data_IF_215639198606
#
_entry.id   IF_215639198606
#
_cell.length_a   1.000
_cell.length_b   1.000
_cell.length_c   1.000
_cell.angle_alpha   90.00
_cell.angle_beta   90.00
_cell.angle_gamma   90.00
#
_symmetry.space_group_name_H-M   'P 1'
#
loop_
_entity.id
_entity.type
_entity.pdbx_description
1 polymer ?
#
# COMPACT_ATOMS: atom_id res chain seq x y z
N UNK A 1 -8.71 34.13 25.04
CA UNK A 1 -7.75 35.20 24.10
C UNK A 1 -7.39 33.47 22.96
N UNK A 2 -7.45 33.82 21.66
CA UNK A 2 -7.74 33.08 20.56
C UNK A 2 -6.00 32.52 20.40
N UNK A 3 -4.96 33.11 21.08
CA UNK A 3 -3.20 32.86 20.90
C UNK A 3 -2.63 32.00 22.06
N UNK A 4 -3.74 32.07 23.35
CA UNK A 4 -3.54 31.18 24.30
C UNK A 4 -3.65 29.72 24.13
N UNK A 5 -4.83 29.50 23.23
CA UNK A 5 -5.51 28.43 22.96
C UNK A 5 -4.47 27.45 21.67
N UNK A 6 -3.96 28.47 20.37
CA UNK A 6 -3.49 27.54 19.76
C UNK A 6 -1.87 27.21 20.43
N UNK A 7 -1.48 28.26 21.35
CA UNK A 7 -0.04 27.84 21.63
C UNK A 7 -0.12 26.37 22.82
N UNK A 8 -1.56 26.16 23.39
CA UNK A 8 -2.07 25.27 24.39
C UNK A 8 -1.89 23.81 23.19
N UNK A 9 -2.36 24.25 21.83
CA UNK A 9 -2.51 22.77 21.09
C UNK A 9 -1.13 22.09 20.80
N UNK A 10 -0.34 23.41 20.30
CA UNK A 10 1.04 23.44 19.45
C UNK A 10 2.22 22.60 20.43
N UNK A 11 1.77 23.71 21.56
CA UNK A 11 2.45 22.53 23.14
C UNK A 11 1.99 21.47 23.64
N UNK A 12 0.71 20.72 23.19
CA UNK A 12 0.15 19.59 23.84
C UNK A 12 0.57 18.65 22.86
N UNK A 13 0.71 19.15 21.60
CA UNK A 13 1.55 18.18 20.32
C UNK A 13 2.66 17.87 20.25
N UNK A 14 3.93 18.91 20.79
CA UNK A 14 4.82 18.73 20.44
C UNK A 14 5.06 17.49 22.10
N UNK A 15 4.70 18.03 23.43
CA UNK A 15 4.53 16.56 24.16
C UNK A 15 4.19 15.69 23.49
N UNK A 16 2.77 14.92 22.91
CA UNK A 16 2.83 13.88 22.46
C UNK A 16 3.93 12.90 21.59
N UNK A 17 4.65 13.79 20.54
CA UNK A 17 5.51 13.70 19.70
C UNK A 17 6.58 12.76 20.73
N UNK A 18 7.29 13.66 21.29
CA UNK A 18 8.44 13.26 22.41
C UNK A 18 8.19 12.45 23.37
N UNK A 19 6.60 11.77 23.60
CA UNK A 19 6.46 11.08 24.78
C UNK A 19 6.90 9.27 23.09
N UNK A 20 6.31 9.55 22.47
CA UNK A 20 6.24 8.76 21.29
C UNK A 20 7.78 8.52 20.71
N UNK A 21 8.37 9.45 20.79
CA UNK A 21 9.52 9.10 20.03
C UNK A 21 10.51 8.46 21.40
N UNK A 22 10.60 9.10 23.02
CA UNK A 22 10.94 8.76 23.62
C UNK A 22 10.77 7.28 24.17
N UNK A 23 9.50 6.47 24.16
CA UNK A 23 9.13 5.07 24.03
C UNK A 23 10.21 3.81 23.20
N UNK A 24 10.33 2.95 23.91
CA UNK A 24 10.87 1.48 23.67
C UNK A 24 9.73 1.16 22.77
N UNK A 25 10.39 0.13 21.79
CA UNK A 25 9.12 -0.46 20.82
C UNK A 25 8.32 -0.79 21.19
N UNK A 26 7.89 -1.90 22.39
CA UNK A 26 6.71 -2.37 22.80
C UNK A 26 5.64 -1.32 23.52
N UNK A 27 6.07 -0.12 23.73
CA UNK A 27 5.66 1.30 24.57
C UNK A 27 5.31 1.97 23.61
N UNK A 28 5.39 2.40 22.51
CA UNK A 28 5.44 3.27 21.57
C UNK A 28 3.57 3.63 21.30
N UNK A 29 2.65 2.76 20.99
CA UNK A 29 1.04 2.46 21.28
C UNK A 29 1.14 3.12 22.62
N UNK A 30 1.15 2.44 23.69
CA UNK A 30 0.54 2.95 25.13
C UNK A 30 0.98 4.48 25.69
N UNK A 31 2.32 4.64 25.40
CA UNK A 31 3.26 6.09 25.80
C UNK A 31 2.37 7.07 24.71
N UNK A 32 1.83 7.07 23.12
CA UNK A 32 1.32 7.77 22.66
C UNK A 32 -0.42 7.88 23.07
N UNK A 33 -1.02 6.77 23.58
CA UNK A 33 -2.25 6.68 24.29
C UNK A 33 -2.10 7.82 25.36
N UNK A 34 -1.45 7.35 26.71
CA UNK A 34 -1.03 8.14 27.40
C UNK A 34 -1.21 10.11 27.36
N UNK A 35 -0.07 9.91 26.56
CA UNK A 35 0.04 11.54 26.13
C UNK A 35 -1.20 12.08 25.53
N UNK A 36 -1.74 11.31 24.55
CA UNK A 36 -2.81 12.35 24.28
C UNK A 36 -4.27 12.28 24.76
N UNK A 37 -4.34 11.16 25.70
CA UNK A 37 -5.62 11.63 26.71
C UNK A 37 -4.86 12.42 28.22
N UNK A 38 -3.62 12.48 28.14
CA UNK A 38 -3.75 14.06 29.49
C UNK A 38 -3.45 15.20 28.29
N UNK A 39 -3.58 15.32 27.12
CA UNK A 39 -3.23 16.91 26.93
C UNK A 39 -5.03 17.22 26.33
N UNK A 40 -5.50 15.87 26.07
CA UNK A 40 -7.32 16.24 25.50
C UNK A 40 -7.87 16.41 27.39
N UNK A 41 -7.24 15.75 27.99
CA UNK A 41 -7.88 15.48 29.47
C UNK A 41 -9.06 14.81 29.15
N UNK A 42 -9.28 14.02 28.49
CA UNK A 42 -10.35 12.64 28.58
C UNK A 42 -9.36 11.34 28.16
N UNK A 43 -9.96 10.90 29.13
CA UNK A 43 -9.43 9.10 28.50
C UNK A 43 -10.17 8.54 27.72
N UNK A 44 -9.92 7.38 26.60
CA UNK A 44 -9.81 6.82 25.66
C UNK A 44 -9.60 6.20 24.59
N UNK A 45 -8.58 7.05 24.47
CA UNK A 45 -7.50 6.96 22.72
C UNK A 45 -7.38 5.39 22.82
N UNK A 46 -7.56 4.86 21.64
CA UNK A 46 -7.62 4.07 20.73
C UNK A 46 -6.69 3.85 20.00
N UNK A 47 -5.31 2.99 19.44
CA UNK A 47 -4.95 2.31 18.61
C UNK A 47 -5.57 1.53 17.71
N UNK A 48 -6.13 1.02 16.74
CA UNK A 48 -6.95 -0.06 16.14
C UNK A 48 -5.91 -0.28 14.68
N UNK A 49 -5.35 -1.78 14.90
CA UNK A 49 -4.35 -2.53 13.60
C UNK A 49 -5.15 -2.78 12.62
N UNK A 50 -4.98 -2.77 11.59
CA UNK A 50 -5.37 -3.59 10.67
C UNK A 50 -4.87 -5.00 10.48
N UNK A 51 -5.68 -5.56 10.33
CA UNK A 51 -5.31 -7.79 10.14
C UNK A 51 -4.91 -7.59 8.96
N UNK A 52 -4.34 -9.11 9.00
CA UNK A 52 -3.13 -9.52 7.75
C UNK A 52 -4.03 -9.49 6.62
N UNK A 53 -5.37 -10.08 6.73
CA UNK A 53 -6.64 -9.79 5.34
C UNK A 53 -7.04 -8.68 5.14
N UNK A 54 -6.74 -7.32 5.89
CA UNK A 54 -7.23 -6.32 5.31
C UNK A 54 -8.84 -6.06 5.88
N UNK A 55 -9.07 -7.02 6.25
CA UNK A 55 -10.94 -6.91 6.96
C UNK A 55 -11.38 -6.30 8.25
N UNK A 56 -10.49 -6.67 8.76
CA UNK A 56 -11.13 -6.29 10.66
C UNK A 56 -9.67 -5.10 10.94
N UNK A 57 -10.00 -4.03 11.51
CA UNK A 57 -8.98 -3.48 12.84
C UNK A 57 -9.23 -3.83 14.39
N UNK A 58 -8.54 -4.19 14.18
CA UNK A 58 -8.34 -4.70 15.30
C UNK A 58 -7.70 -3.81 17.14
N UNK A 59 -8.14 -3.38 18.21
CA UNK A 59 -7.83 -2.81 18.85
C UNK A 59 -6.50 -3.37 19.67
N UNK A 60 -5.19 -2.44 19.42
CA UNK A 60 -4.08 -2.57 20.12
C UNK A 60 -3.87 -2.58 22.19
N UNK A 61 -4.07 -3.74 23.01
CA UNK A 61 -4.10 -3.74 24.25
C UNK A 61 -3.94 -5.26 24.47
N UNK A 62 -3.98 -5.09 25.75
CA UNK A 62 -4.55 -6.43 27.02
C UNK A 62 -5.13 -7.66 26.70
N UNK A 63 -6.45 -7.39 25.95
CA UNK A 63 -7.38 -8.04 25.31
C UNK A 63 -8.53 -6.87 26.40
N UNK A 64 -8.24 -5.89 27.37
CA UNK A 64 -9.22 -5.21 27.58
C UNK A 64 -10.18 -4.44 26.61
N UNK A 65 -9.81 -4.00 25.14
CA UNK A 65 -10.13 -3.48 23.96
C UNK A 65 -11.30 -4.03 23.76
N UNK A 66 -12.38 -3.29 22.72
CA UNK A 66 -13.16 -3.83 22.73
C UNK A 66 -13.45 -4.45 21.38
N UNK A 67 -14.31 -5.37 20.78
CA UNK A 67 -13.83 -6.23 19.58
C UNK A 67 -13.53 -5.80 18.45
N UNK A 68 -12.74 -6.63 17.69
CA UNK A 68 -12.32 -6.06 16.22
C UNK A 68 -13.53 -5.74 15.49
N UNK A 69 -13.26 -4.72 14.92
CA UNK A 69 -14.46 -4.11 13.79
C UNK A 69 -14.15 -4.03 12.34
N UNK A 70 -15.19 -4.38 11.64
CA UNK A 70 -14.65 -4.65 10.53
C UNK A 70 -14.43 -3.32 9.36
N UNK A 71 -13.60 -3.33 8.63
CA UNK A 71 -13.54 -2.48 8.02
C UNK A 71 -14.94 -1.74 7.16
N UNK A 72 -15.49 -2.32 6.79
CA UNK A 72 -16.84 -1.84 5.38
C UNK A 72 -18.21 -1.30 6.22
N UNK A 73 -17.76 -1.75 7.63
CA UNK A 73 -19.10 -1.03 8.43
C UNK A 73 -19.09 -0.11 9.93
N UNK A 74 -18.00 0.07 9.80
CA UNK A 74 -17.43 1.09 11.11
C UNK A 74 -17.00 2.26 11.15
N UNK A 75 -17.04 3.60 11.50
CA UNK A 75 -16.47 4.74 11.12
C UNK A 75 -14.90 4.90 10.72
N UNK A 76 -14.70 3.72 11.91
CA UNK A 76 -12.99 3.69 12.09
C UNK A 76 -12.09 3.19 10.28
N UNK A 77 -13.39 1.79 9.99
CA UNK A 77 -12.99 1.82 8.95
C UNK A 77 -13.12 2.31 7.50
N UNK A 78 -13.81 3.13 7.30
CA UNK A 78 -14.41 4.57 7.03
C UNK A 78 -12.77 5.62 6.70
N UNK A 79 -12.47 5.17 8.09
CA UNK A 79 -10.97 6.60 8.23
C UNK A 79 -10.13 5.66 7.40
N UNK A 80 -9.69 4.38 7.63
CA UNK A 80 -9.23 3.47 6.65
C UNK A 80 -9.23 3.47 5.65
N UNK A 81 -10.55 3.02 5.08
CA UNK A 81 -10.49 2.87 3.77
C UNK A 81 -10.12 4.63 2.99
N UNK A 82 -10.93 5.35 3.23
CA UNK A 82 -11.00 6.46 2.54
C UNK A 82 -9.99 7.58 3.11
N UNK A 83 -8.49 7.31 4.13
CA UNK A 83 -7.50 7.77 4.61
C UNK A 83 -7.94 9.26 4.52
N UNK A 84 -9.29 9.42 4.95
CA UNK A 84 -9.56 10.94 5.95
C UNK A 84 -10.03 10.65 6.71
N UNK A 85 -9.65 11.76 7.69
CA UNK A 85 -10.13 11.89 8.81
C UNK A 85 -12.10 11.51 9.32
N UNK A 86 -12.54 10.41 9.86
CA UNK A 86 -14.12 10.78 10.36
C UNK A 86 -14.34 11.05 11.52
N UNK A 87 -15.47 11.59 11.82
CA UNK A 87 -15.75 12.08 12.78
C UNK A 87 -17.32 10.52 12.84
N UNK A 88 -17.32 10.70 14.51
CA UNK A 88 -19.05 9.82 14.51
C UNK A 88 -19.03 10.32 16.16
N UNK A 89 -20.22 10.72 16.41
CA UNK A 89 -20.73 11.02 17.70
C UNK A 89 -19.31 11.87 18.58
N UNK A 90 -18.66 11.16 19.90
CA UNK A 90 -17.53 11.63 20.24
C UNK A 90 -16.09 11.17 20.19
N UNK A 91 -15.98 10.66 19.02
CA UNK A 91 -15.13 10.58 18.49
C UNK A 91 -14.32 10.43 16.93
N UNK A 92 -13.03 11.12 17.05
CA UNK A 92 -12.63 11.48 15.76
C UNK A 92 -11.59 10.14 15.48
N UNK A 93 -11.58 9.70 14.05
CA UNK A 93 -10.95 8.59 14.10
C UNK A 93 -10.25 9.15 12.35
N UNK A 94 -8.62 8.85 12.85
CA UNK A 94 -7.09 9.21 12.14
C UNK A 94 -6.50 7.84 11.56
N UNK A 95 -6.74 8.17 10.04
CA UNK A 95 -5.76 6.79 9.66
C UNK A 95 -4.75 6.91 9.83
N UNK A 96 -3.93 5.91 10.03
CA UNK A 96 -2.35 5.34 10.48
C UNK A 96 -1.63 5.07 9.51
N UNK A 97 -0.57 5.61 8.38
CA UNK A 97 0.04 5.34 7.23
C UNK A 97 1.08 6.14 6.81
N UNK A 98 1.70 4.78 6.06
CA UNK A 98 3.22 5.66 5.93
C UNK A 98 3.72 5.47 4.99
N UNK A 99 3.93 6.38 3.81
CA UNK A 99 4.35 5.90 2.27
C UNK A 99 2.94 5.46 1.45
N UNK A 100 1.63 5.53 2.35
CA UNK A 100 0.66 5.50 1.59
C UNK A 100 -0.06 3.94 2.20
N UNK A 101 1.46 3.35 3.01
CA UNK A 101 1.09 2.13 3.61
C UNK A 101 0.42 2.23 4.81
N UNK A 102 -1.36 1.75 4.72
CA UNK A 102 -2.42 1.70 5.77
C UNK A 102 -1.91 1.07 6.42
N UNK A 103 -1.43 0.95 7.88
CA UNK A 103 -1.28 0.35 9.32
C UNK A 103 -2.14 0.69 10.00
N UNK A 104 -3.39 1.48 9.90
CA UNK A 104 -4.68 1.15 10.73
C UNK A 104 -5.16 2.43 11.26
N UNK A 105 -5.56 2.37 12.67
CA UNK A 105 -6.88 3.88 13.14
C UNK A 105 -6.27 4.47 14.12
N UNK A 106 -5.84 5.70 14.58
CA UNK A 106 -5.93 6.42 15.83
C UNK A 106 -7.48 7.06 16.17
N UNK A 107 -8.32 6.56 17.08
CA UNK A 107 -9.52 6.68 17.46
C UNK A 107 -9.40 7.52 18.88
N UNK A 108 -9.04 8.94 18.82
CA UNK A 108 -9.30 9.58 19.51
C UNK A 108 -11.07 10.08 20.29
N UNK A 109 -11.27 10.33 21.40
CA UNK A 109 -12.21 10.57 22.26
C UNK A 109 -12.49 12.06 22.39
N UNK A 110 -13.82 12.87 22.01
CA UNK A 110 -13.91 14.48 22.62
C UNK A 110 -14.72 14.40 23.56
N UNK A 111 -14.65 15.38 24.31
CA UNK A 111 -15.20 16.11 25.55
C UNK A 111 -16.08 16.76 24.42
N UNK A 112 -17.70 16.34 25.36
CA UNK A 112 -18.87 17.77 24.62
C UNK A 112 -18.74 18.57 24.38
N UNK A 113 -17.74 19.58 25.25
CA UNK A 113 -17.71 21.09 25.19
C UNK A 113 -16.63 21.05 23.91
N UNK A 114 -15.76 20.23 23.15
CA UNK A 114 -15.09 20.47 22.24
C UNK A 114 -15.98 20.05 20.92
N UNK A 115 -16.99 19.16 21.00
CA UNK A 115 -17.72 18.85 20.39
C UNK A 115 -18.33 20.44 19.13
N UNK A 116 -19.19 20.69 20.30
CA UNK A 116 -19.59 21.68 20.13
C UNK A 116 -19.08 23.10 18.89
N UNK A 117 -18.18 23.10 19.64
CA UNK A 117 -16.55 24.36 18.63
C UNK A 117 -16.22 23.57 17.55
N UNK A 118 -16.59 22.22 17.07
CA UNK A 118 -16.04 21.62 15.75
C UNK A 118 -17.66 21.43 15.18
N UNK A 119 -18.86 21.59 15.54
CA UNK A 119 -19.83 21.68 14.93
C UNK A 119 -20.37 23.25 14.00
N UNK A 120 -19.91 24.23 15.02
CA UNK A 120 -20.05 25.24 14.69
C UNK A 120 -19.85 26.13 13.62
N UNK A 121 -18.48 25.96 13.25
CA UNK A 121 -17.23 25.49 12.70
C UNK A 121 -18.10 25.43 10.91
N UNK A 122 -18.34 24.30 11.08
CA UNK A 122 -19.57 23.36 9.73
C UNK A 122 -20.38 24.26 9.13
N UNK A 123 -21.46 24.51 10.29
CA UNK A 123 -22.21 25.74 9.92
C UNK A 123 -22.08 26.75 9.27
N UNK A 124 -21.15 27.78 9.80
CA UNK A 124 -20.80 28.74 9.67
C UNK A 124 -19.87 28.99 8.36
N UNK A 125 -19.18 27.92 7.84
CA UNK A 125 -18.48 28.01 6.89
C UNK A 125 -19.11 27.76 5.26
N UNK A 126 -20.62 27.44 5.33
CA UNK A 126 -21.81 27.14 4.33
C UNK A 126 -22.60 28.99 4.23
N UNK A 127 -22.54 29.44 5.23
CA UNK A 127 -23.02 30.74 5.09
C UNK A 127 -22.51 32.22 5.15
N UNK A 128 -21.07 32.27 5.27
CA UNK A 128 -19.69 33.34 5.19
C UNK A 128 -19.15 33.09 3.99
N UNK A 129 -19.69 33.60 3.26
CA UNK A 129 -18.09 33.94 2.19
C UNK A 129 -17.92 35.26 2.95
N UNK A 130 -16.10 35.13 3.13
CA UNK A 130 -14.86 36.01 3.63
C UNK A 130 -15.50 37.03 4.58
N UNK A 131 -14.80 36.73 6.10
CA UNK A 131 -14.13 37.40 6.61
C UNK A 131 -13.13 36.17 7.76
N UNK A 132 -12.15 36.89 7.83
CA UNK A 132 -10.92 35.99 8.92
C UNK A 132 -12.26 36.15 10.58
N UNK A 133 -11.86 34.28 10.73
CA UNK A 133 -12.22 33.95 12.39
C UNK A 133 -11.81 32.59 12.61
N UNK A 134 -10.31 32.69 12.73
CA UNK A 134 -9.71 31.59 13.29
C UNK A 134 -10.38 30.84 14.17
N UNK A 135 -10.81 29.70 14.16
CA UNK A 135 -11.56 28.18 14.74
C UNK A 135 -10.87 27.50 15.43
N UNK A 136 -10.94 27.05 16.63
CA UNK A 136 -9.93 26.16 17.25
C UNK A 136 -10.20 25.30 16.71
N UNK A 137 -11.24 24.45 16.15
CA UNK A 137 -11.45 23.20 15.37
C UNK A 137 -10.64 22.34 14.84
N UNK A 138 -10.35 23.48 13.41
CA UNK A 138 -9.61 23.05 12.63
C UNK A 138 -8.17 23.19 13.15
N UNK A 139 -7.22 23.82 13.81
CA UNK A 139 -6.03 23.27 14.02
C UNK A 139 -5.97 22.36 14.90
N UNK A 140 -6.99 21.87 16.09
CA UNK A 140 -6.58 20.67 17.16
C UNK A 140 -6.98 19.16 15.85
N UNK A 141 -7.41 19.23 14.62
CA UNK A 141 -8.04 18.43 14.02
C UNK A 141 -5.84 17.88 12.84
N UNK A 142 -5.91 19.10 12.99
CA UNK A 142 -4.16 19.44 12.14
C UNK A 142 -3.00 18.92 12.91
N UNK A 143 -3.36 19.16 13.74
CA UNK A 143 -2.30 19.12 15.30
C UNK A 143 -2.43 17.24 15.78
N UNK A 144 -3.74 16.80 15.38
CA UNK A 144 -3.74 15.39 15.68
C UNK A 144 -3.58 14.51 14.61
N UNK A 145 -3.65 15.39 13.31
CA UNK A 145 -3.18 14.30 11.85
C UNK A 145 -1.55 14.24 11.90
N UNK A 146 -0.85 15.66 12.54
CA UNK A 146 0.24 15.08 12.95
C UNK A 146 0.88 14.27 13.40
N UNK A 147 0.23 13.84 14.75
CA UNK A 147 0.46 12.94 15.67
C UNK A 147 0.20 11.78 15.12
N UNK A 148 -0.80 11.66 14.45
CA UNK A 148 -0.84 10.44 13.70
C UNK A 148 0.00 9.91 12.61
N UNK A 149 0.21 10.71 12.13
CA UNK A 149 1.62 10.37 11.01
C UNK A 149 3.03 10.05 11.77
N UNK A 150 3.38 11.04 12.60
CA UNK A 150 4.13 10.86 14.06
C UNK A 150 4.38 9.55 14.39
N UNK A 151 3.03 9.10 14.82
CA UNK A 151 2.76 7.53 15.53
C UNK A 151 2.78 6.42 14.67
N UNK A 152 2.44 6.40 13.46
CA UNK A 152 2.15 5.76 12.17
C UNK A 152 3.90 5.42 11.95
N UNK A 153 4.73 6.67 11.87
CA UNK A 153 6.10 6.14 11.86
C UNK A 153 6.81 5.82 12.68
N UNK A 154 6.41 5.85 13.72
CA UNK A 154 6.88 5.75 15.18
C UNK A 154 7.00 3.47 15.40
N UNK A 155 5.56 3.31 14.66
CA UNK A 155 5.12 2.14 15.31
C UNK A 155 5.71 1.46 13.80
N UNK A 156 6.19 1.57 12.35
CA UNK A 156 6.97 1.15 11.25
C UNK A 156 8.22 0.68 12.02
N UNK A 157 8.96 1.82 12.82
CA UNK A 157 10.32 1.62 13.19
C UNK A 157 10.16 0.84 14.44
N UNK A 158 9.23 0.47 15.05
CA UNK A 158 9.42 -0.09 16.31
C UNK A 158 8.68 -1.70 15.96
N UNK A 159 8.00 -1.97 14.79
CA UNK A 159 7.76 -3.05 13.93
C UNK A 159 9.01 -3.81 13.61
N UNK A 160 10.03 -3.32 13.53
CA UNK A 160 11.69 -3.97 13.28
C UNK A 160 12.35 -4.45 14.05
N UNK A 161 11.98 -4.00 16.03
CA UNK A 161 12.08 -4.59 16.97
C UNK A 161 11.29 -5.74 17.93
N UNK A 162 10.03 -5.86 17.51
CA UNK A 162 9.52 -6.59 18.59
C UNK A 162 8.66 -7.01 17.82
N UNK A 163 7.52 -8.33 17.86
CA UNK A 163 6.43 -8.81 17.53
C UNK A 163 5.21 -8.69 18.08
N UNK A 164 4.65 -7.83 18.96
CA UNK A 164 3.93 -7.34 19.85
C UNK A 164 2.92 -6.54 18.31
N UNK A 165 3.50 -5.87 17.46
CA UNK A 165 2.00 -5.45 16.57
C UNK A 165 1.69 -6.34 15.43
N UNK A 166 3.00 -7.70 15.68
CA UNK A 166 2.38 -8.83 14.66
C UNK A 166 1.46 -9.79 15.29
N UNK A 167 1.51 -9.94 16.39
CA UNK A 167 0.52 -10.64 17.37
C UNK A 167 -0.97 -10.32 17.52
N UNK A 168 -0.99 -8.82 17.53
CA UNK A 168 -2.26 -8.06 17.55
C UNK A 168 -2.81 -8.36 16.02
N UNK A 169 -2.60 -8.33 15.06
CA UNK A 169 -3.12 -8.10 13.78
C UNK A 169 -2.66 -10.14 13.58
N UNK A 170 -3.08 -10.41 14.23
CA UNK A 170 -2.93 -12.43 13.96
C UNK A 170 -4.29 -12.66 14.32
N UNK A 171 -5.50 -12.41 13.48
CA UNK A 171 -6.73 -13.14 13.95
C UNK A 171 -6.87 -14.56 13.60
N UNK A 172 -5.89 -15.04 13.13
CA UNK A 172 -5.90 -16.71 13.24
C UNK A 172 -4.24 -17.24 13.34
N UNK A 173 -4.14 -18.61 13.76
CA UNK A 173 -3.38 -19.37 13.41
C UNK A 173 -2.16 -19.55 11.91
N UNK A 174 -1.21 -18.51 11.59
CA UNK A 174 -0.49 -19.17 10.14
C UNK A 174 0.27 -20.04 10.22
N UNK A 175 0.00 -20.90 9.07
CA UNK A 175 1.20 -22.19 9.43
C UNK A 175 2.62 -21.35 9.07
N UNK A 176 4.05 -21.95 9.06
CA UNK A 176 5.12 -21.22 8.87
C UNK A 176 5.23 -20.85 7.53
N UNK A 177 4.54 -21.62 6.16
CA UNK A 177 4.64 -21.35 5.03
C UNK A 177 3.91 -19.72 4.85
N UNK A 178 2.64 -19.63 5.44
CA UNK A 178 2.72 -18.36 5.09
C UNK A 178 3.02 -17.60 6.24
N UNK A 179 3.32 -17.49 7.19
CA UNK A 179 4.23 -16.76 7.82
C UNK A 179 5.35 -16.09 6.91
N UNK A 180 6.49 -16.94 6.21
CA UNK A 180 7.45 -16.72 5.27
C UNK A 180 6.71 -15.83 4.07
N UNK A 181 5.95 -16.64 3.52
CA UNK A 181 5.33 -15.61 2.38
C UNK A 181 4.51 -14.06 3.21
N UNK A 182 4.08 -13.69 3.76
CA UNK A 182 3.87 -12.72 4.57
C UNK A 182 5.03 -11.72 4.65
N UNK A 183 5.72 -12.83 5.38
CA UNK A 183 7.05 -12.00 5.98
C UNK A 183 7.62 -10.77 4.51
N UNK A 184 7.71 -11.89 3.76
CA UNK A 184 8.44 -11.67 2.11
C UNK A 184 8.02 -10.57 1.38
N UNK A 185 6.63 -10.22 1.29
CA UNK A 185 6.03 -8.97 0.63
C UNK A 185 6.58 -7.72 1.37
N UNK A 186 5.85 -6.63 0.34
CA UNK A 186 6.81 -5.37 0.40
C UNK A 186 5.39 -4.69 1.38
N UNK A 187 5.75 -3.61 1.75
CA UNK A 187 4.77 -2.55 2.02
C UNK A 187 3.23 -2.94 1.11
N UNK A 188 2.21 -3.06 1.66
CA UNK A 188 0.92 -3.52 0.77
C UNK A 188 0.63 -2.34 -0.04
N UNK A 189 0.83 -1.18 -0.07
CA UNK A 189 0.82 0.38 -0.67
C UNK A 189 1.89 0.65 -1.11
N UNK A 190 1.99 1.64 -2.14
CA UNK A 190 3.29 2.43 -2.41
C UNK A 190 2.78 3.69 -2.94
N UNK A 191 2.89 5.00 -3.16
CA UNK A 191 2.92 6.36 -4.24
C UNK A 191 3.78 6.67 -4.41
N UNK A 192 3.67 7.35 -5.37
CA UNK A 192 4.37 8.62 -5.91
C UNK A 192 3.40 9.61 -6.29
N UNK A 193 4.14 10.91 -7.39
CA UNK A 193 3.29 11.72 -7.76
C UNK A 193 2.71 11.38 -8.73
N UNK A 194 3.53 10.04 -9.46
CA UNK A 194 3.30 9.87 -10.79
C UNK A 194 2.23 8.47 -10.93
N UNK A 195 1.82 7.78 -9.78
CA UNK A 195 1.33 6.90 -9.29
C UNK A 195 0.98 6.49 -8.85
N UNK A 196 -0.08 5.69 -8.20
CA UNK A 196 -0.68 4.86 -6.80
C UNK A 196 -0.88 3.36 -7.05
N UNK A 197 0.06 2.70 -6.03
CA UNK A 197 0.18 1.17 -6.53
C UNK A 197 -0.41 0.40 -5.20
N UNK A 198 -0.95 -0.42 -5.37
CA UNK A 198 -1.52 -1.85 -3.98
C UNK A 198 -1.67 -3.09 -4.78
N UNK A 199 -1.30 -4.31 -3.24
CA UNK A 199 -1.57 -5.25 -3.40
C UNK A 199 -2.03 -5.92 -2.34
N UNK A 200 -2.75 -7.35 -2.50
CA UNK A 200 -3.26 -8.01 -1.71
C UNK A 200 -2.72 -9.07 -2.00
N UNK A 201 -1.80 -10.07 -0.86
CA UNK A 201 -2.28 -11.47 -0.93
C UNK A 201 -3.41 -12.15 -0.25
N UNK A 202 -3.95 -13.52 -0.76
CA UNK A 202 -4.92 -13.83 0.12
C UNK A 202 -4.39 -16.11 -0.05
N UNK A 203 -3.57 -16.28 0.99
CA UNK A 203 -3.22 -17.50 1.18
C UNK A 203 -3.99 -18.42 1.25
N UNK A 204 -3.93 -19.31 0.12
CA UNK A 204 -4.74 -21.03 0.59
C UNK A 204 -4.43 -21.58 1.65
N UNK A 205 -5.12 -22.26 2.16
CA UNK A 205 -4.99 -22.88 3.36
C UNK A 205 -3.30 -23.95 3.27
N UNK A 206 -3.20 -24.52 2.15
CA UNK A 206 -2.14 -24.62 1.77
C UNK A 206 -1.35 -23.76 1.20
N UNK A 207 -0.57 -23.00 1.25
CA UNK A 207 0.09 -22.13 0.77
C UNK A 207 0.72 -22.86 -0.74
N UNK A 208 0.77 -22.13 -2.04
CA UNK A 208 1.45 -22.31 -3.29
C UNK A 208 2.36 -21.23 -3.44
N UNK A 209 2.50 -20.49 -3.01
CA UNK A 209 3.86 -19.60 -2.86
C UNK A 209 4.20 -18.68 -3.79
N UNK A 210 2.63 -17.84 -4.28
CA UNK A 210 2.36 -17.13 -4.84
C UNK A 210 2.79 -15.69 -4.27
N UNK A 211 3.37 -14.63 -4.87
CA UNK A 211 4.16 -13.41 -3.65
C UNK A 211 4.00 -11.86 -4.83
N UNK A 212 4.27 -10.61 -4.25
CA UNK A 212 4.29 -9.46 -5.26
C UNK A 212 5.49 -8.83 -4.82
N UNK A 213 6.57 -8.03 -5.22
CA UNK A 213 7.22 -7.58 -4.92
C UNK A 213 7.41 -6.06 -5.30
N UNK A 214 8.25 -4.83 -4.74
CA UNK A 214 7.83 -3.87 -5.40
C UNK A 214 9.04 -2.91 -5.13
N UNK A 215 9.51 -1.88 -5.72
CA UNK A 215 11.13 -1.61 -5.48
C UNK A 215 10.46 -0.16 -6.41
N UNK A 216 10.52 1.34 -5.43
CA UNK A 216 10.60 2.51 -5.86
C UNK A 216 12.28 3.12 -5.95
N UNK A 217 12.37 3.35 -6.97
CA UNK A 217 13.75 4.35 -7.43
C UNK A 217 13.41 5.50 -7.69
N UNK A 218 14.60 6.88 -7.68
CA UNK A 218 14.40 8.50 -8.38
C UNK A 218 13.75 8.15 -9.47
N UNK A 219 14.18 7.20 -10.62
CA UNK A 219 13.46 6.99 -12.06
C UNK A 219 12.67 6.24 -12.21
N UNK A 220 12.46 5.16 -11.28
CA UNK A 220 11.62 3.47 -11.89
C UNK A 220 10.94 3.44 -10.48
N UNK A 221 9.61 2.45 -11.10
CA UNK A 221 9.01 1.69 -10.33
C UNK A 221 9.20 0.09 -10.85
N UNK A 222 9.95 -0.74 -10.08
CA UNK A 222 9.80 -1.92 -10.05
C UNK A 222 8.53 -3.01 -9.41
N UNK A 223 8.21 -3.77 -10.51
CA UNK A 223 7.34 -4.43 -9.93
C UNK A 223 7.10 -5.71 -9.99
N UNK A 224 7.17 -6.86 -9.18
CA UNK A 224 6.97 -8.37 -9.75
C UNK A 224 6.42 -9.05 -9.25
N UNK A 225 5.29 -9.59 -9.64
CA UNK A 225 4.35 -10.70 -9.45
C UNK A 225 4.93 -12.30 -9.62
N UNK A 226 5.24 -12.64 -8.68
CA UNK A 226 5.34 -14.34 -8.96
C UNK A 226 4.34 -15.52 -8.59
N UNK A 227 4.14 -16.50 -8.90
CA UNK A 227 3.58 -17.78 -8.77
C UNK A 227 4.66 -19.12 -8.87
N UNK A 228 4.38 -19.74 -7.60
CA UNK A 228 5.64 -20.65 -7.18
C UNK A 228 4.43 -22.04 -7.82
N UNK A 229 5.32 -23.35 -8.36
CA UNK A 229 5.28 -24.28 -8.77
C UNK A 229 5.28 -25.40 -7.52
N UNK A 230 4.63 -25.27 -6.23
CA UNK A 230 5.06 -26.16 -5.38
C UNK A 230 3.90 -26.02 -4.22
N UNK A 231 4.11 -26.37 -2.88
CA UNK A 231 3.22 -26.72 -1.89
C UNK A 231 4.09 -26.67 -0.28
N UNK A 232 3.11 -25.57 0.08
CA UNK A 232 3.57 -25.85 1.55
C UNK A 232 4.81 -25.16 1.60
N UNK A 233 5.31 -25.29 2.69
CA UNK A 233 6.87 -24.80 3.30
C UNK A 233 7.96 -24.80 1.93
N UNK A 234 7.86 -25.67 0.99
CA UNK A 234 8.67 -25.74 -0.50
C UNK A 234 8.30 -24.76 -1.03
N UNK A 235 6.85 -24.52 -1.31
CA UNK A 235 6.38 -23.26 -1.53
C UNK A 235 7.26 -22.14 -1.29
N UNK A 236 7.03 -21.77 -0.08
CA UNK A 236 7.27 -20.71 0.70
C UNK A 236 9.31 -20.50 0.38
N UNK A 237 9.88 -21.08 0.36
CA UNK A 237 11.47 -21.44 0.29
C UNK A 237 11.48 -20.99 -1.47
N UNK A 238 11.23 -21.60 -2.29
CA UNK A 238 11.04 -21.17 -3.72
C UNK A 238 10.35 -19.90 -4.04
N UNK A 239 9.56 -19.38 -2.91
CA UNK A 239 9.51 -18.04 -3.68
C UNK A 239 10.06 -17.14 -2.94
N UNK A 240 11.02 -17.20 -1.43
CA UNK A 240 11.52 -16.53 -0.91
C UNK A 240 12.91 -16.32 -1.75
N UNK A 241 13.16 -17.77 -2.51
CA UNK A 241 14.70 -17.56 -3.17
C UNK A 241 14.29 -16.46 -4.58
N UNK A 242 13.56 -16.78 -5.22
CA UNK A 242 13.37 -16.40 -6.51
C UNK A 242 12.83 -14.71 -6.06
N UNK A 243 12.41 -14.11 -5.10
CA UNK A 243 12.07 -12.89 -4.50
C UNK A 243 13.22 -12.37 -4.24
N UNK A 244 13.89 -12.97 -3.44
CA UNK A 244 15.43 -12.36 -3.17
C UNK A 244 16.89 -12.25 -4.26
N UNK A 245 16.48 -13.11 -5.23
CA UNK A 245 17.27 -13.18 -5.94
C UNK A 245 17.25 -11.89 -6.90
N UNK A 246 15.80 -11.68 -7.26
CA UNK A 246 15.03 -10.80 -8.10
C UNK A 246 15.94 -9.19 -7.45
N UNK A 247 15.16 -9.05 -6.20
CA UNK A 247 15.84 -8.18 -5.11
C UNK A 247 17.35 -8.15 -5.26
N UNK A 248 18.05 -8.90 -5.26
CA UNK A 248 19.56 -8.83 -5.48
C UNK A 248 20.32 -8.45 -6.65
N UNK A 249 19.67 -9.15 -7.62
CA UNK A 249 19.68 -8.24 -9.16
C UNK A 249 19.34 -6.89 -9.41
N UNK A 250 18.56 -6.93 -8.89
CA UNK A 250 18.10 -4.96 -9.12
C UNK A 250 18.95 -4.36 -8.61
N UNK A 251 19.33 -4.48 -7.31
CA UNK A 251 20.40 -4.11 -5.84
C UNK A 251 21.56 -3.54 -6.82
N UNK A 252 22.34 -4.51 -7.48
CA UNK A 252 23.15 -4.84 -8.42
C UNK A 252 22.94 -3.72 -9.96
N UNK A 253 22.13 -3.34 -10.32
CA UNK A 253 21.97 -2.25 -11.17
C UNK A 253 21.45 -2.93 -12.55
N UNK A 254 20.96 -4.52 -12.14
CA UNK A 254 20.82 -5.30 -13.38
C UNK A 254 18.93 -4.82 -13.90
N UNK A 255 19.00 -4.81 -14.92
CA UNK A 255 17.49 -4.83 -15.92
C UNK A 255 16.82 -5.82 -15.54
N UNK A 256 15.52 -5.77 -16.05
CA UNK A 256 14.38 -6.83 -15.80
C UNK A 256 15.13 -8.05 -16.52
N UNK A 257 15.48 -8.00 -17.64
CA UNK A 257 15.75 -9.13 -18.14
C UNK A 257 17.10 -9.72 -17.82
N UNK A 258 18.43 -9.17 -17.33
CA UNK A 258 19.34 -9.80 -16.49
C UNK A 258 18.68 -10.39 -15.20
N UNK A 259 18.00 -9.61 -14.40
CA UNK A 259 17.20 -9.80 -13.34
C UNK A 259 16.53 -10.97 -13.77
N UNK A 260 16.01 -11.46 -14.56
CA UNK A 260 15.56 -12.67 -14.97
C UNK A 260 16.19 -13.45 -14.75
N UNK A 261 17.63 -13.37 -15.97
CA UNK A 261 18.36 -14.52 -16.27
C UNK A 261 18.74 -14.72 -15.08
N UNK A 262 19.40 -14.18 -13.78
CA UNK A 262 20.38 -14.12 -12.98
C UNK A 262 19.37 -15.25 -12.05
N UNK A 263 17.79 -14.88 -11.68
CA UNK A 263 17.06 -15.28 -10.98
C UNK A 263 16.77 -16.70 -11.46
N UNK A 264 16.69 -17.01 -12.27
CA UNK A 264 16.60 -18.29 -13.42
C UNK A 264 17.80 -19.08 -13.27
N UNK A 265 19.03 -18.79 -13.14
CA UNK A 265 20.35 -19.39 -12.65
C UNK A 265 20.65 -20.26 -11.48
N UNK A 266 19.70 -18.81 -10.70
CA UNK A 266 19.88 -19.04 -9.14
C UNK A 266 18.84 -20.22 -8.92
N UNK A 267 17.59 -20.24 -9.26
CA UNK A 267 16.50 -21.26 -9.08
C UNK A 267 16.87 -22.35 -9.60
N UNK A 268 17.22 -22.37 -10.83
CA UNK A 268 17.53 -23.61 -11.39
C UNK A 268 18.70 -24.28 -10.93
N UNK A 269 19.98 -23.81 -10.34
CA UNK A 269 20.85 -24.65 -10.10
C UNK A 269 20.80 -25.22 -8.29
N UNK A 270 19.26 -24.42 -7.53
CA UNK A 270 18.85 -25.01 -6.49
C UNK A 270 18.01 -26.28 -6.76
N UNK A 271 16.89 -26.51 -7.68
CA UNK A 271 15.91 -27.01 -7.79
C UNK A 271 16.41 -27.77 -8.90
N UNK A 272 17.39 -27.72 -10.09
CA UNK A 272 17.32 -28.88 -10.92
C UNK A 272 16.22 -28.85 -12.23
N UNK A 273 15.40 -27.74 -11.92
CA UNK A 273 14.35 -27.59 -13.29
C UNK A 273 12.93 -28.31 -12.45
N UNK A 274 13.12 -28.92 -11.35
CA UNK A 274 12.11 -29.93 -10.73
C UNK A 274 10.84 -29.38 -10.72
N UNK A 275 11.49 -27.89 -9.89
CA UNK A 275 10.23 -26.52 -9.50
C UNK A 275 10.61 -25.52 -10.03
N UNK A 276 9.98 -24.37 -10.62
CA UNK A 276 10.23 -23.13 -10.96
C UNK A 276 9.12 -22.01 -10.52
N UNK A 277 9.25 -21.08 -11.05
CA UNK A 277 8.18 -19.91 -10.66
C UNK A 277 7.93 -19.16 -11.71
N UNK A 278 6.56 -18.88 -12.09
CA UNK A 278 6.15 -18.36 -12.85
C UNK A 278 6.50 -16.90 -12.38
N UNK A 279 6.65 -15.54 -13.60
CA UNK A 279 6.75 -14.43 -12.84
C UNK A 279 6.71 -13.63 -13.75
N UNK A 280 6.39 -12.45 -13.83
CA UNK A 280 5.58 -11.07 -14.42
C UNK A 280 6.92 -10.12 -13.39
N UNK A 281 7.82 -9.45 -14.76
CA UNK A 281 8.23 -7.99 -14.06
C UNK A 281 7.87 -7.27 -15.20
N UNK A 282 7.85 -6.00 -14.48
CA UNK A 282 7.19 -4.45 -14.61
C UNK A 282 9.02 -3.23 -14.43
N UNK A 283 9.16 -2.95 -14.83
CA UNK A 283 10.20 -1.75 -15.03
C UNK A 283 10.26 -0.54 -15.41
N UNK A 284 9.30 0.38 -14.90
CA UNK A 284 8.48 1.48 -15.53
C UNK A 284 9.15 2.59 -15.05
N UNK A 285 9.47 3.83 -15.55
CA UNK A 285 9.90 4.66 -15.97
C UNK A 285 9.18 5.65 -15.50
N UNK A 286 9.57 6.50 -14.23
CA UNK A 286 8.57 7.07 -13.96
C UNK A 286 7.81 8.90 -14.98
N UNK A 287 9.51 9.20 -15.59
CA UNK A 287 9.17 10.70 -16.36
C UNK A 287 8.25 10.66 -17.88
N UNK A 288 8.06 9.16 -18.05
CA UNK A 288 7.34 8.42 -19.61
C UNK A 288 6.44 8.29 -19.81
N UNK A 289 6.41 6.77 -18.28
CA UNK A 289 5.20 5.84 -18.61
C UNK A 289 5.43 4.43 -19.26
N UNK A 290 6.62 5.03 -20.20
CA UNK A 290 7.55 3.87 -20.71
C UNK A 290 7.82 2.58 -19.45
N UNK A 291 7.36 1.60 -19.93
CA UNK A 291 7.95 0.17 -19.19
C UNK A 291 8.07 -0.96 -20.20
N UNK A 292 9.27 -1.67 -19.51
CA UNK A 292 9.54 -2.87 -20.08
C UNK A 292 9.27 -4.19 -19.03
N UNK A 293 8.63 -5.01 -20.06
CA UNK A 293 8.09 -6.42 -19.08
C UNK A 293 8.99 -7.36 -19.61
N UNK A 294 8.97 -8.51 -18.66
CA UNK A 294 9.24 -9.45 -18.73
C UNK A 294 8.11 -10.84 -18.69
N UNK A 295 7.94 -11.05 -19.34
CA UNK A 295 6.90 -12.27 -18.94
C UNK A 295 7.37 -14.14 -18.71
N UNK A 296 7.65 -14.24 -17.53
CA UNK A 296 8.29 -15.55 -17.71
C UNK A 296 7.22 -16.57 -17.30
N UNK A 297 6.06 -17.28 -17.95
CA UNK A 297 5.06 -17.84 -17.76
C UNK A 297 3.85 -17.01 -17.02
N UNK A 298 3.52 -16.31 -16.81
CA UNK A 298 3.11 -14.80 -16.12
C UNK A 298 1.61 -15.11 -15.54
N UNK A 299 1.07 -14.38 -14.25
CA UNK A 299 0.27 -14.33 -13.76
C UNK A 299 -0.53 -12.86 -14.89
N UNK A 300 -1.66 -13.22 -14.73
CA UNK A 300 -2.56 -12.69 -15.95
C UNK A 300 -2.33 -11.23 -15.68
N UNK A 301 -2.17 -9.73 -16.82
CA UNK A 301 -2.05 -8.75 -16.66
C UNK A 301 -3.65 -7.78 -17.50
N UNK A 302 -3.88 -7.18 -16.64
CA UNK A 302 -4.85 -6.65 -17.13
C UNK A 302 -5.58 -4.94 -17.10
N UNK A 303 -5.61 -4.53 -18.72
CA UNK A 303 -5.48 -2.85 -18.55
C UNK A 303 -6.65 -2.23 -18.68
N UNK A 304 -6.95 -1.14 -17.28
CA UNK A 304 -8.34 -0.54 -17.56
C UNK A 304 -8.15 0.36 -18.03
N UNK A 305 -8.44 1.01 -19.15
CA UNK A 305 -8.38 2.59 -19.86
C UNK A 305 -9.64 3.28 -20.38
N UNK A 306 -10.05 3.98 -20.01
CA UNK A 306 -11.59 4.85 -20.24
C UNK A 306 -12.27 4.13 -20.30
N UNK A 307 -12.34 3.35 -18.96
CA UNK A 307 -13.43 2.63 -18.46
C UNK A 307 -13.83 0.39 -19.30
N UNK A 308 -13.08 0.67 -20.19
CA UNK A 308 -12.62 -0.73 -20.94
C UNK A 308 -11.69 -1.56 -19.50
N UNK A 309 -12.05 -3.01 -20.49
CA UNK A 309 -11.18 -3.51 -19.66
C UNK A 309 -10.38 -4.92 -20.61
N UNK A 310 -9.14 -4.17 -20.83
CA UNK A 310 -8.65 -5.53 -21.87
C UNK A 310 -7.12 -6.30 -21.44
N UNK A 311 -7.27 -7.39 -21.55
CA UNK A 311 -5.82 -8.12 -20.86
C UNK A 311 -4.40 -7.84 -22.44
N UNK A 312 -3.60 -7.78 -21.66
CA UNK A 312 -2.66 -7.52 -21.66
C UNK A 312 -2.03 -8.68 -22.58
N UNK A 313 -1.66 -8.96 -23.76
CA UNK A 313 -0.63 -10.28 -24.03
C UNK A 313 0.70 -9.49 -24.37
N UNK A 314 1.70 -10.47 -23.95
CA UNK A 314 3.15 -10.49 -24.16
C UNK A 314 3.63 -11.85 -24.46
N UNK A 315 4.76 -11.96 -25.47
CA UNK A 315 5.23 -13.20 -25.76
C UNK A 315 5.54 -13.90 -24.44
N UNK A 316 4.90 -14.83 -24.13
CA UNK A 316 5.56 -15.93 -23.01
C UNK A 316 6.79 -16.47 -23.13
N UNK A 317 7.43 -15.92 -22.46
CA UNK A 317 9.11 -16.81 -21.83
C UNK A 317 8.87 -17.86 -20.53
N UNK A 318 10.02 -18.46 -20.56
CA UNK A 318 10.00 -19.61 -19.66
C UNK A 318 10.10 -19.32 -18.31
N UNK A 319 9.21 -20.36 -17.22
CA UNK A 319 9.36 -20.25 -15.83
C UNK A 319 10.89 -19.89 -15.41
N UNK A 320 11.05 -19.11 -14.11
CA UNK A 320 12.22 -18.92 -13.71
C UNK A 320 12.83 -20.28 -12.97
N UNK A 321 13.65 -20.52 -13.39
CA UNK A 321 14.35 -21.96 -12.90
C UNK A 321 13.92 -23.11 -13.36
N UNK A 322 13.55 -23.27 -14.64
CA UNK A 322 12.84 -24.19 -15.75
C UNK A 322 13.85 -24.64 -16.64
N UNK A 323 14.84 -24.10 -16.76
CA UNK A 323 16.01 -23.94 -17.47
C UNK A 323 17.37 -23.75 -17.52
N UNK A 324 18.63 -24.33 -17.78
CA UNK A 324 19.55 -24.06 -17.29
C UNK A 324 20.44 -22.57 -17.64
N UNK A 325 20.17 -22.50 -19.27
CA UNK A 325 20.19 -21.55 -20.32
C UNK A 325 19.78 -20.41 -20.59
N UNK A 326 18.05 -20.23 -19.67
CA UNK A 326 17.19 -19.62 -20.17
C UNK A 326 17.49 -17.61 -20.75
N UNK A 327 17.45 -17.16 -21.68
CA UNK A 327 17.72 -15.95 -22.14
C UNK A 327 16.04 -15.08 -22.19
N UNK A 328 16.18 -14.24 -21.20
CA UNK A 328 14.81 -13.18 -20.91
C UNK A 328 15.40 -11.85 -21.90
N UNK A 329 14.35 -11.32 -22.50
CA UNK A 329 13.88 -10.42 -23.70
C UNK A 329 12.62 -9.37 -23.00
N UNK A 330 13.12 -7.84 -23.40
CA UNK A 330 12.06 -7.73 -22.64
C UNK A 330 11.14 -6.86 -23.41
N UNK A 331 9.87 -7.02 -23.88
CA UNK A 331 8.58 -6.32 -24.40
C UNK A 331 8.29 -4.70 -23.71
N UNK A 332 8.23 -3.93 -24.99
CA UNK A 332 7.55 -2.83 -24.50
C UNK A 332 6.25 -2.29 -24.27
N UNK A 333 5.59 -1.74 -23.29
CA UNK A 333 3.92 -1.04 -22.80
C UNK A 333 4.57 0.45 -22.62
N UNK A 334 3.64 1.07 -22.40
CA UNK A 334 3.25 2.46 -22.53
C UNK A 334 2.27 2.68 -21.58
N UNK A 335 3.01 3.29 -20.34
CA UNK A 335 1.33 3.87 -19.38
C UNK A 335 0.99 5.32 -19.92
N UNK A 336 -0.40 5.46 -19.90
CA UNK A 336 -1.00 6.52 -20.50
C UNK A 336 -1.48 6.94 -19.40
N UNK A 337 -1.80 8.35 -18.92
CA UNK A 337 -2.54 9.06 -17.25
C UNK A 337 -3.75 8.16 -17.79
N UNK A 338 -4.17 8.18 -16.48
CA UNK A 338 -5.54 7.44 -16.34
C UNK A 338 -5.89 6.07 -16.41
N UNK A 339 -4.57 5.33 -17.09
CA UNK A 339 -4.50 4.09 -17.22
C UNK A 339 -4.33 3.40 -15.58
N UNK A 340 -4.88 2.30 -15.64
CA UNK A 340 -4.76 0.92 -14.43
C UNK A 340 -4.41 -0.19 -14.99
N UNK A 341 -3.49 -0.71 -14.01
CA UNK A 341 -3.13 -1.89 -14.46
C UNK A 341 -3.20 -2.97 -13.00
N UNK A 342 -4.08 -3.58 -13.48
CA UNK A 342 -4.33 -5.00 -12.85
C UNK A 342 -3.76 -6.26 -12.83
N UNK A 343 -2.85 -6.49 -12.22
CA UNK A 343 -2.03 -7.93 -11.82
C UNK A 343 -2.87 -9.05 -11.11
N UNK A 344 -3.35 -10.49 -11.44
CA UNK A 344 -3.96 -11.44 -10.93
C UNK A 344 -3.01 -12.48 -11.45
N UNK A 345 -3.29 -13.43 -10.00
CA UNK A 345 -2.62 -14.76 -10.21
C UNK A 345 -3.05 -15.69 -10.95
N UNK A 346 -2.89 -16.54 -10.33
CA UNK A 346 -3.22 -18.18 -11.34
C UNK A 346 -4.49 -18.32 -10.30
N UNK A 347 -4.49 -18.64 -9.02
CA UNK A 347 -5.17 -18.74 -8.02
C UNK A 347 -6.38 -17.87 -7.94
N UNK A 348 -6.29 -16.53 -7.89
CA UNK A 348 -7.52 -15.69 -8.04
C UNK A 348 -8.40 -15.99 -9.71
N UNK A 349 -7.38 -16.18 -10.55
CA UNK A 349 -7.82 -16.32 -12.03
C UNK A 349 -9.01 -17.45 -12.39
N UNK A 350 -8.46 -18.60 -11.90
CA UNK A 350 -8.88 -19.80 -12.48
C UNK A 350 -9.86 -20.37 -11.17
N UNK A 351 -9.71 -19.49 -9.91
CA UNK A 351 -10.69 -19.98 -8.53
C UNK A 351 -12.08 -20.50 -9.38
N UNK A 352 -12.53 -21.35 -8.81
CA UNK A 352 -13.75 -21.63 -9.45
C UNK A 352 -15.02 -21.70 -8.08
N UNK A 353 -16.25 -21.45 -8.55
CA UNK A 353 -17.35 -21.45 -7.52
C UNK A 353 -18.08 -23.37 -7.49
N UNK A 354 -19.10 -23.32 -6.61
CA UNK A 354 -19.78 -24.88 -6.28
C UNK A 354 -20.19 -25.49 -7.82
N UNK A 355 -20.92 -24.29 -8.69
CA UNK A 355 -21.06 -24.73 -9.89
C UNK A 355 -19.77 -24.89 -10.99
N UNK A 356 -18.82 -24.75 -10.53
CA UNK A 356 -17.64 -25.22 -11.81
C UNK A 356 -17.37 -23.62 -12.32
N UNK A 357 -17.79 -22.55 -12.33
CA UNK A 357 -17.54 -21.52 -13.12
C UNK A 357 -16.42 -20.57 -12.71
N UNK A 358 -15.45 -20.09 -13.62
CA UNK A 358 -14.48 -19.58 -13.29
C UNK A 358 -14.32 -17.76 -13.23
N UNK A 359 -13.48 -17.45 -12.14
CA UNK A 359 -13.99 -16.32 -11.83
C UNK A 359 -12.71 -14.95 -12.62
N UNK A 360 -12.26 -15.33 -13.63
CA UNK A 360 -11.35 -14.98 -14.20
C UNK A 360 -12.15 -14.44 -15.52
N UNK A 361 -13.23 -15.40 -15.84
CA UNK A 361 -14.22 -14.87 -16.87
C UNK A 361 -14.69 -13.38 -17.21
N UNK A 362 -16.06 -13.58 -16.34
CA UNK A 362 -17.06 -12.45 -15.96
C UNK A 362 -16.98 -11.90 -14.85
N UNK A 363 -16.96 -12.50 -13.60
CA UNK A 363 -17.47 -12.29 -11.94
C UNK A 363 -15.71 -11.16 -11.95
N UNK A 364 -14.54 -11.53 -12.25
CA UNK A 364 -13.45 -10.49 -12.26
C UNK A 364 -13.70 -9.15 -13.00
N UNK A 365 -14.45 -9.21 -14.36
CA UNK A 365 -14.51 -7.99 -14.76
C UNK A 365 -16.01 -7.18 -14.26
N UNK A 366 -16.89 -8.22 -13.64
CA UNK A 366 -17.85 -7.41 -12.79
C UNK A 366 -17.16 -6.43 -11.74
N UNK A 367 -16.24 -7.45 -11.05
CA UNK A 367 -16.17 -6.81 -9.69
C UNK A 367 -14.81 -5.44 -10.20
N UNK A 368 -13.95 -5.48 -11.13
CA UNK A 368 -13.60 -4.32 -11.47
C UNK A 368 -13.85 -3.16 -12.12
N UNK A 369 -15.77 -3.24 -12.33
CA UNK A 369 -16.62 -2.35 -13.11
C UNK A 369 -17.12 -1.63 -11.55
N UNK A 370 -16.96 -2.24 -10.70
CA UNK A 370 -17.76 -1.83 -9.42
C UNK A 370 -16.63 -1.08 -8.60
N UNK A 371 -15.51 -1.70 -9.04
CA UNK A 371 -14.30 -0.84 -8.09
C UNK A 371 -13.58 0.12 -8.93
N UNK A 372 -14.47 0.83 -10.28
CA UNK A 372 -14.01 1.43 -10.78
C UNK A 372 -13.45 2.82 -10.66
N UNK A 373 -14.26 3.18 -9.47
CA UNK A 373 -13.86 4.85 -8.50
C UNK A 373 -12.98 4.33 -7.47
N UNK A 374 -12.69 3.21 -6.87
CA UNK A 374 -11.87 3.20 -5.78
C UNK A 374 -10.52 3.71 -6.12
N UNK A 375 -9.55 3.75 -4.95
CA UNK A 375 -8.32 3.77 -5.02
C UNK A 375 -7.94 2.25 -5.45
N UNK A 376 -6.53 2.34 -5.80
CA UNK A 376 -5.94 0.52 -5.67
C UNK A 376 -6.19 0.01 -4.64
N UNK A 377 -5.91 0.39 -3.29
CA UNK A 377 -6.03 -0.15 -1.89
C UNK A 377 -7.42 -1.28 -1.92
N UNK A 378 -8.43 -0.45 -1.87
CA UNK A 378 -9.49 -0.45 -2.20
C UNK A 378 -10.01 -1.30 -3.40
N UNK A 379 -9.50 -0.86 -4.18
CA UNK A 379 -9.93 -2.36 -5.46
C UNK A 379 -9.50 -3.41 -5.04
N UNK A 380 -7.89 -4.17 -4.53
CA UNK A 380 -7.60 -5.10 -4.38
C UNK A 380 -8.47 -5.87 -3.63
N UNK A 381 -8.69 -4.93 -2.27
CA UNK A 381 -9.28 -5.58 -1.27
C UNK A 381 -11.01 -5.86 -1.49
N UNK A 382 -11.26 -4.81 -2.23
CA UNK A 382 -12.42 -5.69 -3.11
C UNK A 382 -12.40 -6.62 -3.64
N UNK A 383 -11.96 -6.77 -4.45
CA UNK A 383 -11.76 -7.60 -5.81
C UNK A 383 -11.17 -9.48 -4.90
N UNK A 384 -10.60 -9.07 -4.03
CA UNK A 384 -10.67 -10.42 -2.93
C UNK A 384 -11.52 -10.58 -1.84
N UNK A 385 -12.14 -10.24 -1.82
CA UNK A 385 -13.46 -10.35 -0.41
C UNK A 385 -14.43 -10.61 -2.03
N UNK A 386 -14.55 -10.25 -3.36
CA UNK A 386 -15.78 -10.91 -3.73
C UNK A 386 -15.54 -11.96 -4.32
N UNK A 387 -14.16 -12.37 -4.63
CA UNK A 387 -13.39 -13.74 -4.58
C UNK A 387 -13.96 -14.74 -3.55
N UNK A 388 -13.73 -14.31 -2.50
CA UNK A 388 -13.96 -14.92 -1.37
C UNK A 388 -15.38 -15.16 -1.00
N UNK A 389 -16.23 -14.30 -1.23
CA UNK A 389 -17.62 -14.56 -1.68
C UNK A 389 -18.13 -15.28 -2.48
N UNK A 390 -17.61 -15.12 -3.96
CA UNK A 390 -17.75 -15.91 -4.92
C UNK A 390 -17.30 -17.78 -4.74
N UNK A 391 -16.24 -18.12 -3.66
CA UNK A 391 -16.13 -19.37 -3.27
C UNK A 391 -16.87 -20.04 -2.40
N UNK A 392 -18.01 -19.26 -1.56
CA UNK A 392 -18.81 -19.48 -0.50
C UNK A 392 -18.04 -19.84 0.50
N UNK A 393 -17.17 -18.70 1.08
CA UNK A 393 -16.29 -18.43 2.56
C UNK A 393 -15.89 -20.11 2.30
N UNK A 394 -15.21 -21.05 1.68
CA UNK A 394 -14.71 -22.32 1.60
C UNK A 394 -13.30 -21.89 2.23
N UNK A 395 -12.48 -22.17 1.96
CA UNK A 395 -10.59 -22.13 1.59
C UNK A 395 -10.47 -22.00 0.36
N UNK A 396 -9.41 -21.44 0.17
CA UNK A 396 -9.32 -21.16 -1.65
C UNK A 396 -8.60 -22.43 -1.62
N UNK A 397 -8.65 -22.99 -3.21
CA UNK A 397 -7.48 -23.86 -3.61
C UNK A 397 -6.34 -23.92 -3.73
N UNK A 398 -6.10 -22.31 -3.78
CA UNK A 398 -4.89 -21.47 -4.56
C UNK A 398 -4.32 -20.38 -4.22
N UNK A 399 -3.13 -19.95 -3.79
CA UNK A 399 -3.10 -18.56 -3.48
C UNK A 399 -3.60 -17.75 -4.46
N UNK A 400 -4.62 -16.34 -3.74
CA UNK A 400 -5.31 -15.47 -5.01
C UNK A 400 -3.78 -13.79 -4.56
N UNK A 401 -3.85 -13.50 -5.87
CA UNK A 401 -3.01 -11.84 -5.21
C UNK A 401 -3.34 -11.03 -6.86
N UNK A 402 -3.88 -10.22 -6.10
CA UNK A 402 -4.64 -9.07 -6.79
C UNK A 402 -3.11 -8.08 -6.62
N UNK A 403 -3.11 -7.14 -7.77
CA UNK A 403 -1.96 -6.46 -7.76
C UNK A 403 -2.73 -4.81 -8.43
N UNK A 404 -3.21 -3.68 -8.05
CA UNK A 404 -3.99 -2.73 -9.04
C UNK A 404 -2.89 -1.46 -8.73
N UNK A 405 -2.21 -0.83 -10.06
CA UNK A 405 -1.74 0.29 -10.12
C UNK A 405 -2.43 1.74 -11.27
N UNK A 406 -2.18 2.54 -10.52
CA UNK A 406 -2.90 3.34 -11.08
C UNK A 406 -1.82 4.33 -11.44
N UNK A 407 -1.99 4.58 -12.85
CA UNK A 407 -0.97 5.70 -13.40
C UNK A 407 -1.61 7.20 -13.45
N UNK A 408 -1.17 7.95 -12.65
CA UNK A 408 -0.83 9.34 -12.82
C UNK A 408 -0.29 10.30 -13.88
N UNK A 409 0.25 10.03 -14.33
CA UNK A 409 1.82 10.29 -15.09
C UNK A 409 2.41 11.38 -14.34
N UNK A 410 3.55 12.03 -15.02
CA UNK A 410 3.89 12.94 -14.27
C UNK A 410 2.56 14.34 -14.64
N UNK A 411 2.35 15.23 -13.91
CA UNK A 411 2.11 16.51 -14.07
C UNK A 411 3.14 17.53 -14.53
N UNK A 412 2.86 17.73 -16.05
CA UNK A 412 3.98 18.47 -16.91
C UNK A 412 3.51 19.65 -16.30
N UNK A 413 3.80 20.99 -15.40
CA UNK A 413 3.67 22.01 -15.61
C UNK A 413 4.79 22.49 -16.52
N UNK A 414 3.46 22.93 -17.65
CA UNK A 414 4.02 23.92 -18.47
C UNK A 414 5.48 24.74 -17.71
N UNK A 415 6.59 24.40 -18.16
CA UNK A 415 7.84 25.60 -17.85
C UNK A 415 7.31 26.35 -18.63
N UNK A 416 6.76 27.71 -18.07
CA UNK A 416 6.77 29.06 -18.56
C UNK A 416 8.03 29.72 -19.12
N UNK A 417 8.16 29.78 -20.64
CA UNK A 417 9.04 30.08 -21.50
C UNK A 417 9.53 31.37 -20.93
N UNK A 418 10.41 31.89 -19.77
CA UNK A 418 11.10 32.61 -19.53
C UNK A 418 11.77 33.52 -20.68
N UNK A 419 10.74 34.41 -21.40
CA UNK A 419 11.23 35.11 -22.33
C UNK A 419 12.06 36.41 -21.38
N UNK A 420 13.22 35.74 -21.11
CA UNK A 420 14.40 36.62 -20.78
C UNK A 420 15.23 37.73 -21.99
N UNK A 421 14.51 38.81 -22.09
CA UNK A 421 15.58 40.03 -23.25
C UNK A 421 17.11 39.43 -22.55
N UNK A 422 17.67 39.07 -22.99
CA UNK A 422 19.04 39.31 -23.10
C UNK A 422 19.21 40.90 -23.82
N UNK A 423 19.62 41.82 -23.21
CA UNK A 423 20.07 42.78 -23.73
C UNK A 423 21.70 43.10 -23.41
N UNK A 424 22.21 43.26 -24.06
CA UNK A 424 24.35 42.92 -24.72
C UNK A 424 24.93 43.67 -23.29
N UNK A 425 26.00 42.81 -22.93
CA UNK A 425 26.97 43.19 -22.36
C UNK A 425 28.38 43.48 -23.75
N UNK A 426 28.25 44.87 -23.38
CA UNK A 426 29.57 45.26 -24.59
C UNK A 426 30.97 44.99 -24.28
N UNK A 427 31.71 44.40 -24.62
CA UNK A 427 33.48 43.97 -24.37
C UNK A 427 33.91 45.41 -24.10
N UNK A 428 34.90 45.29 -23.40
CA UNK A 428 35.62 46.92 -23.59
C UNK A 428 37.14 45.84 -23.82
N UNK A 429 37.85 46.13 -24.85
CA UNK A 429 38.83 45.49 -25.25
C UNK A 429 40.01 46.26 -24.29
N UNK A 430 41.41 45.57 -24.24
CA UNK A 430 42.77 45.59 -23.96
C UNK A 430 43.43 45.18 -24.12
N UNK A 431 44.58 45.90 -24.86
CA UNK A 431 46.14 45.30 -25.68
C UNK A 431 46.92 44.91 -24.46
N UNK A 432 47.86 43.76 -24.89
CA UNK A 432 49.08 43.71 -24.74
C UNK A 432 49.73 43.04 -23.53
N UNK A 433 51.06 42.36 -23.65
CA UNK A 433 52.01 41.92 -24.87
C UNK A 433 52.20 40.51 -24.75
#
# INVERSE_FOLDING_TARGET
>A
MPEDRANVSSAGRATVENAIWAARPPFVIPAARDAIDAWLGVPGTEVLLIDYHQSHLVPFGDGTGGPAVTVNAHPAGQAYASMRLVRDDDHLFLPLAVYGERIGVLAVRLLPGLQTSLQTSQETSQEAGQEAGQEAGPALEDDLAVVADTLARAMRLADLATDIYREVRRRKRLTIAAELQWELLPGRTCSGEEFSLAGQLEPAYTVSGDNFDWSLSRQYLTVSVSAGMSSGIGAALLTQLTVNSLRNARRSGAGPAEAAELANGIVYSQYGGKVHSSTLLLHIALSTGEAEVVDAGSPRMLRVRRGEIEPMAFDEQMPLGMFSDTRYRTQSLRLLPGDRLIIVSDGLHNARNAKGQVYGQLPLGAALRSARLQDPNETVRFVISDLLAYHDGSDLADDAIAVCLDWTGTSVQPIAAASGNVTGFIRPGGHVT
#
